data_IF_755692207370
#
_entry.id   IF_755692207370
#
_cell.length_a   1.000
_cell.length_b   1.000
_cell.length_c   1.000
_cell.angle_alpha   90.00
_cell.angle_beta   90.00
_cell.angle_gamma   90.00
#
_symmetry.space_group_name_H-M   'P 1'
#
loop_
_entity.id
_entity.type
_entity.pdbx_description
1 polymer ?
#
# COMPACT_ATOMS: atom_id res chain seq x y z
N UNK A 1 75.47 10.57 71.69
CA UNK A 1 73.97 10.62 70.79
C UNK A 1 73.89 9.23 69.99
N UNK A 2 73.53 7.87 70.09
CA UNK A 2 72.78 6.64 69.71
C UNK A 2 71.72 5.92 70.62
N UNK A 3 70.97 6.10 70.85
CA UNK A 3 69.85 5.33 71.10
C UNK A 3 68.86 4.10 70.80
N UNK A 4 69.78 2.95 70.78
CA UNK A 4 68.65 1.71 70.41
C UNK A 4 67.58 1.06 71.08
N UNK A 5 66.13 1.60 70.38
CA UNK A 5 65.77 0.95 71.51
C UNK A 5 64.82 -0.22 70.52
N UNK A 6 64.82 -1.30 71.18
CA UNK A 6 64.36 -2.98 70.73
C UNK A 6 62.83 -2.76 71.32
N UNK A 7 62.17 -2.81 70.51
CA UNK A 7 60.69 -3.14 70.27
C UNK A 7 60.45 -5.09 70.83
N UNK A 8 60.29 -5.59 71.50
CA UNK A 8 59.73 -6.49 71.62
C UNK A 8 58.33 -6.50 71.04
N UNK A 9 58.00 -7.50 70.39
CA UNK A 9 56.66 -7.72 70.03
C UNK A 9 55.93 -8.93 70.66
N UNK A 10 54.64 -9.24 71.14
CA UNK A 10 54.27 -10.67 71.64
C UNK A 10 53.53 -11.14 70.34
N UNK A 11 54.28 -12.52 70.43
CA UNK A 11 53.66 -13.57 69.49
C UNK A 11 51.86 -14.16 69.99
N UNK A 12 51.27 -13.87 69.51
CA UNK A 12 49.83 -14.64 69.32
C UNK A 12 49.61 -15.57 68.83
N UNK A 13 49.98 -17.22 68.97
CA UNK A 13 49.03 -18.17 68.49
C UNK A 13 47.70 -18.35 68.27
N UNK A 14 47.07 -18.02 67.21
CA UNK A 14 45.81 -18.55 66.92
C UNK A 14 45.59 -20.10 66.64
N UNK A 15 44.88 -20.60 67.66
CA UNK A 15 44.64 -21.80 67.13
C UNK A 15 43.48 -21.74 65.98
N UNK A 16 43.65 -22.30 64.79
CA UNK A 16 42.21 -22.57 63.78
C UNK A 16 41.40 -23.91 64.40
N UNK A 17 40.18 -23.69 64.47
CA UNK A 17 39.33 -24.75 64.79
C UNK A 17 38.54 -24.82 63.55
N UNK A 18 38.72 -25.61 62.55
CA UNK A 18 38.30 -26.15 61.91
C UNK A 18 36.81 -26.31 61.94
N UNK A 19 35.65 -25.88 62.06
CA UNK A 19 34.30 -26.63 61.53
C UNK A 19 33.71 -27.38 60.60
N UNK A 20 34.07 -28.53 60.49
CA UNK A 20 33.31 -28.94 59.95
C UNK A 20 31.25 -29.13 59.20
N UNK A 21 31.42 -28.27 58.50
CA UNK A 21 30.10 -27.98 58.07
C UNK A 21 29.37 -29.19 57.64
N UNK A 22 28.75 -29.79 57.93
CA UNK A 22 28.14 -31.53 57.47
C UNK A 22 26.33 -30.52 56.63
N UNK A 23 26.40 -30.23 55.89
CA UNK A 23 24.90 -29.74 55.12
C UNK A 23 24.10 -30.75 55.09
N UNK A 24 22.82 -30.49 55.96
CA UNK A 24 21.69 -31.49 55.64
C UNK A 24 20.90 -30.99 54.61
N UNK A 25 21.23 -31.61 53.21
CA UNK A 25 20.10 -31.61 52.00
C UNK A 25 18.90 -31.97 52.45
N UNK A 26 17.67 -30.87 52.82
CA UNK A 26 16.59 -31.33 53.17
C UNK A 26 16.07 -31.08 51.70
N UNK A 27 15.93 -32.75 50.94
CA UNK A 27 14.96 -33.23 50.30
C UNK A 27 13.46 -33.17 50.48
N UNK A 28 13.25 -31.70 49.81
CA UNK A 28 11.85 -32.07 49.56
C UNK A 28 11.60 -32.58 48.51
N UNK A 29 10.38 -33.42 48.77
CA UNK A 29 9.75 -34.50 47.98
C UNK A 29 9.56 -33.94 46.44
N UNK A 30 10.32 -33.99 45.41
CA UNK A 30 9.97 -33.69 43.79
C UNK A 30 8.77 -34.37 42.90
N UNK A 31 7.49 -33.50 43.50
CA UNK A 31 6.25 -33.84 42.93
C UNK A 31 6.11 -34.18 41.33
N UNK A 32 5.94 -35.11 41.04
CA UNK A 32 5.89 -35.69 39.71
C UNK A 32 4.66 -34.81 38.85
N UNK A 33 4.93 -34.13 38.21
CA UNK A 33 4.47 -32.88 37.75
C UNK A 33 5.09 -32.71 36.45
N UNK A 34 4.97 -32.50 34.75
CA UNK A 34 4.99 -32.07 34.17
C UNK A 34 5.06 -30.78 34.09
N UNK A 35 6.02 -30.08 33.75
CA UNK A 35 6.53 -28.89 33.90
C UNK A 35 5.95 -27.76 32.79
N UNK A 36 5.33 -28.39 31.60
CA UNK A 36 4.71 -27.53 30.55
C UNK A 36 3.61 -28.43 30.29
N UNK A 37 2.78 -28.63 29.32
CA UNK A 37 1.10 -29.03 28.42
C UNK A 37 2.19 -30.17 28.07
N UNK A 38 2.38 -31.58 28.51
CA UNK A 38 2.81 -32.54 27.42
C UNK A 38 2.09 -33.81 27.03
N UNK A 39 0.27 -33.55 27.37
CA UNK A 39 -0.31 -34.33 27.07
C UNK A 39 -0.61 -35.15 25.41
N UNK A 40 0.07 -34.51 24.48
CA UNK A 40 0.30 -34.93 23.18
C UNK A 40 1.37 -35.13 22.79
N UNK A 41 2.39 -35.15 23.43
CA UNK A 41 4.31 -35.10 22.76
C UNK A 41 4.71 -36.36 23.47
N UNK A 42 4.29 -37.49 23.45
CA UNK A 42 4.45 -39.31 24.02
C UNK A 42 5.62 -39.46 22.91
N UNK A 43 5.36 -39.01 21.26
CA UNK A 43 6.31 -39.71 20.69
C UNK A 43 7.86 -39.22 20.86
N UNK A 44 7.93 -37.69 21.62
CA UNK A 44 9.05 -37.17 22.12
C UNK A 44 10.30 -37.90 23.17
N UNK A 45 9.21 -38.47 24.13
CA UNK A 45 10.37 -39.22 24.88
C UNK A 45 11.33 -40.00 24.94
N UNK A 46 11.61 -40.07 23.62
CA UNK A 46 13.03 -40.67 23.16
C UNK A 46 14.13 -39.23 23.58
N UNK A 47 13.56 -38.05 23.59
CA UNK A 47 14.52 -36.75 23.41
C UNK A 47 14.30 -36.92 24.91
N UNK A 48 15.89 -36.15 25.62
CA UNK A 48 16.30 -36.23 26.66
C UNK A 48 15.67 -35.06 27.47
N UNK A 49 15.68 -33.69 26.50
CA UNK A 49 15.11 -32.66 27.15
C UNK A 49 13.88 -32.76 27.30
N UNK A 50 13.02 -33.49 26.30
CA UNK A 50 11.44 -33.32 26.32
C UNK A 50 11.12 -34.13 27.57
N UNK A 51 11.88 -35.80 27.86
CA UNK A 51 11.90 -36.36 28.96
C UNK A 51 12.31 -35.66 30.38
N UNK A 52 12.97 -34.69 30.43
CA UNK A 52 13.20 -33.67 31.61
C UNK A 52 12.34 -33.40 31.73
N UNK A 53 11.48 -32.48 31.17
CA UNK A 53 10.65 -31.34 31.27
C UNK A 53 9.37 -31.98 31.37
N UNK A 54 8.87 -33.21 30.89
CA UNK A 54 7.62 -33.79 30.83
C UNK A 54 8.30 -35.92 31.18
N UNK A 55 8.29 -35.29 33.10
CA UNK A 55 8.62 -36.57 33.55
C UNK A 55 7.52 -37.71 34.11
N UNK A 56 6.39 -36.52 33.84
CA UNK A 56 4.70 -37.62 34.20
C UNK A 56 4.36 -38.08 33.10
N UNK A 57 4.37 -37.42 31.38
CA UNK A 57 3.99 -38.11 30.18
C UNK A 57 4.48 -39.17 30.13
N UNK A 58 6.45 -39.07 30.31
CA UNK A 58 7.47 -39.90 29.37
C UNK A 58 7.39 -41.22 30.34
N UNK A 59 6.77 -41.13 31.96
CA UNK A 59 6.72 -42.19 32.14
C UNK A 59 8.31 -42.02 33.31
N UNK A 60 8.57 -40.87 33.22
CA UNK A 60 10.29 -41.18 34.26
C UNK A 60 9.36 -41.42 36.05
N UNK A 61 8.38 -40.44 36.13
CA UNK A 61 8.04 -40.50 37.38
C UNK A 61 6.86 -40.77 37.53
N UNK A 62 6.46 -41.95 38.56
CA UNK A 62 4.96 -42.56 38.77
C UNK A 62 4.85 -41.99 40.14
N UNK A 63 3.52 -41.19 40.21
CA UNK A 63 2.93 -40.42 41.51
C UNK A 63 2.03 -41.81 41.52
N UNK A 64 2.56 -42.62 43.05
CA UNK A 64 2.11 -43.86 43.54
C UNK A 64 1.22 -43.22 44.56
N UNK A 65 1.00 -42.19 45.10
CA UNK A 65 0.08 -41.84 46.00
C UNK A 65 -0.82 -40.72 45.24
N UNK A 66 -2.26 -41.42 45.52
CA UNK A 66 -3.78 -41.41 45.13
C UNK A 66 -3.84 -39.44 45.76
N UNK A 67 -3.74 -39.25 45.06
CA UNK A 67 -4.54 -37.75 45.61
C UNK A 67 -5.70 -37.10 44.67
N UNK A 68 -6.72 -37.32 45.51
CA UNK A 68 -7.78 -37.30 45.21
C UNK A 68 -8.50 -35.40 44.98
N UNK A 69 -8.46 -35.39 43.41
CA UNK A 69 -8.84 -34.32 42.12
C UNK A 69 -10.05 -33.82 42.73
N UNK A 70 -9.63 -32.38 44.40
CA UNK A 70 -10.74 -31.63 44.92
C UNK A 70 -11.17 -30.43 43.85
N UNK A 71 -11.97 -30.60 42.89
CA UNK A 71 -12.30 -29.58 41.82
C UNK A 71 -12.77 -28.35 42.14
N UNK A 72 -11.23 -27.31 42.30
CA UNK A 72 -10.99 -25.87 42.22
C UNK A 72 -12.09 -25.07 41.64
N UNK A 73 -13.25 -24.41 41.64
CA UNK A 73 -13.43 -23.59 40.59
C UNK A 73 -12.95 -22.77 40.37
N UNK A 74 -12.21 -22.79 38.94
CA UNK A 74 -11.71 -22.03 37.83
C UNK A 74 -11.75 -20.97 37.43
N UNK A 75 -11.79 -19.72 38.46
CA UNK A 75 -11.48 -18.70 38.36
C UNK A 75 -11.38 -18.11 37.01
N UNK A 76 -12.30 -17.62 36.16
CA UNK A 76 -11.74 -17.14 34.69
C UNK A 76 -10.92 -15.93 35.03
N UNK A 77 -9.67 -15.94 35.11
CA UNK A 77 -8.57 -15.15 34.85
C UNK A 77 -8.80 -14.53 33.44
N UNK A 78 -9.24 -13.36 33.46
CA UNK A 78 -9.48 -12.95 31.93
C UNK A 78 -7.56 -12.67 31.47
N UNK A 79 -7.77 -13.46 30.43
CA UNK A 79 -6.05 -12.84 30.18
C UNK A 79 -5.45 -12.13 29.13
N UNK A 80 -4.99 -10.97 29.12
CA UNK A 80 -4.69 -10.09 28.32
C UNK A 80 -5.05 -10.79 27.00
N UNK A 81 -5.44 -9.81 26.02
CA UNK A 81 -5.57 -10.17 24.49
C UNK A 81 -4.25 -9.41 23.73
N UNK A 82 -3.14 -10.52 24.38
CA UNK A 82 -2.23 -9.98 23.22
C UNK A 82 -1.49 -11.82 22.61
N UNK A 83 -0.55 -11.30 21.94
CA UNK A 83 0.29 -12.93 21.34
C UNK A 83 1.38 -13.04 22.34
N UNK A 84 1.32 -14.50 22.92
CA UNK A 84 2.68 -15.06 23.21
C UNK A 84 3.71 -14.82 22.91
N UNK A 85 3.92 -15.21 21.48
CA UNK A 85 4.83 -15.41 20.72
C UNK A 85 5.31 -13.93 19.52
N UNK A 86 6.59 -13.97 19.37
CA UNK A 86 6.77 -12.57 18.70
C UNK A 86 6.72 -13.01 17.30
N UNK A 87 6.53 -13.81 16.66
CA UNK A 87 6.28 -13.48 15.29
C UNK A 87 5.03 -14.14 14.39
N UNK A 88 3.75 -14.54 15.49
CA UNK A 88 2.51 -14.18 15.04
C UNK A 88 2.12 -14.18 14.10
N UNK A 89 2.35 -12.44 13.16
CA UNK A 89 2.06 -11.89 12.39
C UNK A 89 2.73 -12.61 10.87
N UNK A 90 3.59 -12.95 10.77
CA UNK A 90 4.40 -13.70 9.69
C UNK A 90 3.80 -14.89 9.37
N UNK A 91 2.87 -15.58 10.44
CA UNK A 91 2.81 -17.38 10.45
C UNK A 91 0.79 -17.39 10.32
N UNK A 92 0.15 -16.23 9.91
CA UNK A 92 -0.67 -15.77 10.17
C UNK A 92 -1.78 -17.65 9.51
N UNK A 93 -0.86 -17.90 8.72
CA UNK A 93 -1.57 -19.52 8.15
C UNK A 93 -1.82 -20.52 9.15
N UNK A 94 -1.10 -20.42 10.37
CA UNK A 94 -1.02 -21.48 11.09
C UNK A 94 -2.44 -20.93 11.90
N UNK A 95 -3.27 -20.10 11.79
CA UNK A 95 -4.36 -19.84 12.91
C UNK A 95 -5.28 -20.88 13.03
N UNK A 96 -5.13 -22.10 11.72
CA UNK A 96 -5.90 -23.34 11.88
C UNK A 96 -5.67 -24.16 13.00
N UNK A 97 -4.46 -24.16 13.71
CA UNK A 97 -4.01 -24.84 14.54
C UNK A 97 -4.33 -24.52 15.86
N UNK A 98 -5.00 -25.60 17.13
CA UNK A 98 -5.41 -24.92 18.14
C UNK A 98 -4.00 -24.14 19.12
N UNK A 99 -3.27 -25.05 19.07
CA UNK A 99 -1.69 -24.26 20.01
C UNK A 99 -1.16 -23.28 18.96
N UNK A 100 -1.63 -22.67 18.30
CA UNK A 100 -1.56 -21.76 17.51
C UNK A 100 -2.09 -20.06 17.82
N UNK A 101 -3.24 -20.73 17.63
CA UNK A 101 -4.55 -20.42 18.14
C UNK A 101 -4.46 -19.55 19.77
N UNK A 102 -3.99 -20.56 20.91
CA UNK A 102 -3.65 -20.24 21.89
C UNK A 102 -2.68 -19.52 22.08
N UNK A 103 -1.14 -19.28 21.21
CA UNK A 103 -0.15 -18.72 21.35
C UNK A 103 -0.60 -17.15 21.15
N UNK A 104 -0.98 -17.20 20.00
CA UNK A 104 -1.62 -16.05 18.80
C UNK A 104 -2.74 -15.84 18.73
N UNK A 105 -3.55 -15.71 19.92
CA UNK A 105 -4.65 -14.97 20.14
C UNK A 105 -5.20 -13.87 19.49
N UNK A 106 -4.32 -12.57 19.69
CA UNK A 106 -4.96 -11.77 18.98
C UNK A 106 -4.73 -11.56 17.44
N UNK A 107 -3.63 -12.24 17.10
CA UNK A 107 -3.64 -12.26 15.64
C UNK A 107 -4.38 -13.00 14.78
N UNK A 108 -4.74 -14.36 15.33
CA UNK A 108 -5.67 -14.80 15.06
C UNK A 108 -7.29 -14.88 15.34
N UNK A 109 -7.92 -13.66 16.04
CA UNK A 109 -8.95 -13.27 16.35
C UNK A 109 -9.74 -13.41 17.45
N UNK A 110 -8.95 -15.07 17.90
CA UNK A 110 -9.26 -15.50 19.12
C UNK A 110 -10.07 -14.40 20.28
N UNK A 111 -9.21 -13.26 20.54
CA UNK A 111 -9.27 -12.39 20.97
C UNK A 111 -9.49 -10.68 20.49
N UNK A 112 -10.42 -10.02 20.73
CA UNK A 112 -10.42 -8.84 20.95
C UNK A 112 -9.72 -8.04 21.57
N UNK A 113 -8.62 -7.69 21.24
CA UNK A 113 -8.18 -6.38 22.68
C UNK A 113 -9.35 -4.96 22.81
N UNK A 114 -9.39 -5.05 23.52
CA UNK A 114 -10.55 -4.59 24.22
C UNK A 114 -9.78 -2.75 23.63
N UNK A 115 -10.72 -2.33 22.78
CA UNK A 115 -9.92 -1.17 21.91
C UNK A 115 -8.85 -0.45 23.37
N UNK A 116 -7.87 -0.63 22.15
CA UNK A 116 -6.88 0.26 23.86
C UNK A 116 -7.03 1.29 23.37
N UNK A 117 -7.50 2.24 24.06
CA UNK A 117 -7.87 3.66 24.19
C UNK A 117 -6.45 4.08 24.60
N UNK A 118 -5.64 4.63 23.30
CA UNK A 118 -4.77 5.83 23.41
C UNK A 118 -4.94 6.76 22.82
N UNK A 119 -4.21 7.51 22.94
CA UNK A 119 -3.73 9.34 22.55
C UNK A 119 -2.90 8.90 21.09
N UNK A 120 -3.57 8.69 19.71
CA UNK A 120 -3.25 9.13 19.00
C UNK A 120 -2.23 9.78 18.64
N UNK A 121 -2.03 11.32 19.42
CA UNK A 121 -1.33 12.26 18.93
C UNK A 121 -0.15 12.33 20.11
N UNK A 122 -0.05 11.24 20.89
CA UNK A 122 0.70 10.45 21.79
C UNK A 122 1.00 11.90 23.00
N UNK A 123 2.34 12.11 23.41
CA UNK A 123 2.27 13.08 24.55
C UNK A 123 1.69 14.45 24.31
N UNK A 124 1.72 14.96 22.92
CA UNK A 124 1.08 16.16 22.90
C UNK A 124 -0.25 16.66 23.24
N UNK A 125 -1.01 15.43 23.39
CA UNK A 125 -2.38 15.38 24.22
C UNK A 125 -2.46 15.75 25.54
N UNK A 126 -1.44 15.68 26.36
CA UNK A 126 -1.30 16.31 27.66
C UNK A 126 -1.35 18.37 27.20
N UNK A 127 -0.89 18.94 26.44
CA UNK A 127 -1.44 20.11 26.22
C UNK A 127 -2.28 20.77 26.01
N UNK A 128 -3.24 19.98 25.15
CA UNK A 128 -4.09 20.10 24.28
C UNK A 128 -5.26 19.77 25.56
N UNK A 129 -5.14 19.04 26.47
CA UNK A 129 -6.44 18.37 27.81
C UNK A 129 -7.71 19.73 28.21
N UNK A 130 -7.39 20.87 27.81
CA UNK A 130 -8.45 21.94 27.97
C UNK A 130 -8.98 22.19 26.97
N UNK A 131 -8.79 21.54 25.42
CA UNK A 131 -9.33 21.71 24.44
C UNK A 131 -10.32 20.24 23.91
N UNK A 132 -10.79 19.91 25.08
CA UNK A 132 -11.39 18.55 24.36
C UNK A 132 -13.17 18.73 24.22
N UNK A 133 -13.64 19.79 23.99
CA UNK A 133 -14.33 20.49 23.43
C UNK A 133 -14.56 20.31 21.80
N UNK A 134 -13.11 20.83 21.56
CA UNK A 134 -12.60 20.32 19.65
C UNK A 134 -12.82 18.63 19.79
N UNK A 135 -13.64 19.08 18.12
CA UNK A 135 -13.81 17.63 17.90
C UNK A 135 -12.49 17.12 17.55
N UNK A 136 -11.50 17.59 16.91
CA UNK A 136 -10.15 17.30 16.24
C UNK A 136 -9.63 16.55 17.52
N UNK A 137 -9.22 17.35 18.31
CA UNK A 137 -8.50 16.80 19.72
C UNK A 137 -9.71 15.91 20.98
N UNK A 138 -10.67 15.74 20.84
CA UNK A 138 -11.02 14.34 21.05
C UNK A 138 -10.92 13.30 20.30
N UNK A 139 -11.07 13.49 19.25
CA UNK A 139 -10.66 12.41 18.47
C UNK A 139 -8.95 11.49 18.44
N UNK A 140 -8.29 12.55 18.58
CA UNK A 140 -6.75 12.35 18.66
C UNK A 140 -6.31 12.19 20.14
N UNK A 141 -6.88 12.77 21.19
CA UNK A 141 -6.29 12.89 22.82
C UNK A 141 -7.33 11.96 22.88
N UNK A 142 -8.18 10.84 22.69
CA UNK A 142 -9.34 9.87 23.11
C UNK A 142 -9.21 9.47 24.52
N UNK A 143 -7.66 9.37 25.35
CA UNK A 143 -7.45 9.08 26.21
C UNK A 143 -7.56 10.18 27.36
N UNK A 144 -6.65 10.71 26.74
CA UNK A 144 -6.63 12.53 27.46
C UNK A 144 -7.90 12.86 27.83
N UNK A 145 -8.94 12.87 26.56
CA UNK A 145 -9.94 13.48 27.06
C UNK A 145 -11.06 12.43 27.39
N UNK A 146 -10.65 11.49 28.09
CA UNK A 146 -11.68 10.44 28.90
C UNK A 146 -12.68 10.14 27.76
N UNK A 147 -12.67 10.20 26.67
CA UNK A 147 -13.78 9.58 25.50
C UNK A 147 -13.62 8.53 25.24
N UNK A 148 -12.63 7.72 25.72
CA UNK A 148 -12.98 6.40 25.99
C UNK A 148 -13.92 5.71 26.48
N UNK A 149 -15.06 5.30 25.60
CA UNK A 149 -16.78 4.85 26.01
C UNK A 149 -15.66 2.75 26.05
N UNK A 150 -15.55 2.51 26.60
CA UNK A 150 -15.50 1.37 27.13
C UNK A 150 -16.36 0.68 26.17
N UNK A 151 -16.00 0.25 25.29
CA UNK A 151 -17.01 -0.70 23.54
C UNK A 151 -17.39 -1.68 24.45
N UNK A 152 -18.87 -1.42 25.09
CA UNK A 152 -19.51 -2.91 24.90
C UNK A 152 -19.75 -3.38 24.07
N UNK A 153 -19.18 -4.59 23.79
CA UNK A 153 -18.95 -5.10 22.61
C UNK A 153 -20.30 -5.65 22.05
N UNK A 154 -21.62 -4.72 21.84
CA UNK A 154 -22.58 -5.34 21.20
C UNK A 154 -22.12 -5.85 19.70
N UNK A 155 -22.51 -6.78 19.66
CA UNK A 155 -22.35 -7.59 17.69
C UNK A 155 -23.29 -7.50 17.28
N UNK A 156 -23.19 -6.02 16.59
CA UNK A 156 -23.91 -5.90 15.23
C UNK A 156 -23.27 -6.67 13.97
N UNK A 157 -24.12 -7.25 13.79
CA UNK A 157 -24.21 -8.37 12.53
C UNK A 157 -23.30 -7.44 11.53
N UNK A 158 -22.90 -7.52 10.04
CA UNK A 158 -21.87 -6.84 9.36
C UNK A 158 -23.06 -6.52 8.76
N UNK A 159 -23.48 -5.74 8.41
CA UNK A 159 -24.48 -4.67 7.07
C UNK A 159 -23.32 -4.52 6.10
N UNK A 160 -23.92 -4.64 4.77
CA UNK A 160 -23.40 -4.49 3.71
C UNK A 160 -22.91 -2.99 3.00
N UNK A 161 -22.04 -2.55 2.88
CA UNK A 161 -21.69 -1.13 2.35
C UNK A 161 -22.47 -0.32 1.12
N UNK A 162 -23.81 0.00 1.71
CA UNK A 162 -24.97 0.74 0.95
C UNK A 162 -23.40 2.01 0.67
N UNK A 163 -23.34 2.09 -0.62
CA UNK A 163 -22.70 3.51 -0.88
C UNK A 163 -23.33 4.56 -1.15
N UNK A 164 -23.59 5.10 0.18
CA UNK A 164 -24.59 6.47 0.44
C UNK A 164 -23.50 8.20 -0.01
N UNK A 165 -23.70 7.99 -1.14
CA UNK A 165 -22.99 9.41 -1.51
C UNK A 165 -22.86 10.39 -0.13
N UNK A 166 -21.45 10.57 0.82
CA UNK A 166 -21.81 11.63 1.43
C UNK A 166 -21.72 13.04 0.88
N UNK A 167 -22.18 13.98 1.32
CA UNK A 167 -22.50 14.97 1.04
C UNK A 167 -21.31 15.79 0.91
N UNK A 168 -21.27 16.75 0.05
CA UNK A 168 -19.36 17.29 -0.53
C UNK A 168 -19.61 18.72 0.75
N UNK A 169 -19.11 18.32 1.72
CA UNK A 169 -18.96 19.59 2.53
C UNK A 169 -17.94 19.72 3.27
N UNK A 170 -16.99 21.54 3.25
CA UNK A 170 -15.98 21.37 4.61
C UNK A 170 -16.27 21.14 5.70
N UNK A 171 -15.04 20.18 6.59
CA UNK A 171 -15.65 19.39 7.92
C UNK A 171 -15.20 21.08 8.86
N UNK A 172 -14.62 22.03 8.63
CA UNK A 172 -14.23 23.17 9.32
C UNK A 172 -14.94 24.80 8.73
N UNK A 173 -15.09 25.90 9.40
CA UNK A 173 -15.64 27.06 9.09
C UNK A 173 -14.68 27.93 7.91
N UNK A 174 -13.48 27.93 8.40
CA UNK A 174 -12.44 28.42 8.09
C UNK A 174 -11.71 28.05 6.61
N UNK A 175 -12.17 27.39 6.23
CA UNK A 175 -11.67 26.71 4.84
C UNK A 175 -10.80 27.43 3.86
N UNK A 176 -11.85 28.73 3.59
CA UNK A 176 -11.59 30.05 2.57
C UNK A 176 -10.27 30.83 2.98
N UNK A 177 -9.55 30.00 4.33
CA UNK A 177 -8.30 31.28 4.35
C UNK A 177 -7.40 30.46 4.38
N UNK A 178 -7.17 29.50 4.11
CA UNK A 178 -6.46 28.27 4.20
C UNK A 178 -6.24 27.73 2.60
N UNK A 179 -7.00 28.36 1.70
CA UNK A 179 -6.82 27.91 -0.06
C UNK A 179 -5.47 27.44 -0.28
N UNK A 180 -4.18 28.26 0.24
CA UNK A 180 -3.07 27.78 -0.46
C UNK A 180 -2.13 26.43 0.07
N UNK A 181 -3.20 26.00 1.23
CA UNK A 181 -3.13 24.76 1.90
C UNK A 181 -3.42 23.17 0.76
N UNK A 182 -4.14 23.49 0.16
CA UNK A 182 -5.14 22.77 -1.16
C UNK A 182 -4.07 22.27 -2.14
N UNK A 183 -4.41 20.84 -2.04
CA UNK A 183 -3.10 20.00 -2.77
C UNK A 183 -2.25 19.17 -1.37
N UNK A 184 -2.65 19.46 0.14
CA UNK A 184 -1.99 18.41 0.88
C UNK A 184 -3.02 17.67 1.18
N UNK A 185 -3.18 16.44 1.53
CA UNK A 185 -3.68 15.59 2.00
C UNK A 185 -4.44 15.62 3.26
N UNK A 186 -3.77 16.33 3.80
CA UNK A 186 -4.78 16.59 5.49
C UNK A 186 -5.58 17.91 5.37
N UNK A 187 -5.58 18.79 4.25
CA UNK A 187 -5.97 19.88 4.17
C UNK A 187 -6.75 19.54 3.00
N UNK A 188 -7.12 18.45 2.15
CA UNK A 188 -7.92 18.56 0.81
C UNK A 188 -9.13 17.54 1.78
N UNK A 189 -9.04 16.76 3.03
CA UNK A 189 -9.58 16.14 3.77
C UNK A 189 -10.65 16.78 4.58
N UNK A 190 -10.22 17.90 4.83
CA UNK A 190 -11.11 18.74 5.97
C UNK A 190 -11.61 19.73 5.30
N UNK A 191 -11.18 20.60 4.14
CA UNK A 191 -11.49 21.59 2.90
C UNK A 191 -11.78 20.89 1.78
N UNK A 192 -12.40 19.62 1.56
CA UNK A 192 -12.65 18.92 0.64
C UNK A 192 -13.96 19.88 -0.15
N UNK A 193 -14.49 20.48 0.04
CA UNK A 193 -15.54 21.37 -0.46
C UNK A 193 -14.45 22.57 -1.12
N UNK A 194 -13.79 23.23 -0.32
CA UNK A 194 -12.61 24.65 -0.68
C UNK A 194 -11.89 24.58 -1.30
N UNK A 195 -11.21 22.77 -1.35
CA UNK A 195 -9.97 22.59 -2.19
C UNK A 195 -10.66 21.61 -3.66
N UNK A 196 -12.04 21.89 -4.04
CA UNK A 196 -12.32 21.21 -4.82
C UNK A 196 -12.16 19.71 -4.59
N UNK A 197 -11.66 18.84 -3.66
CA UNK A 197 -11.39 17.15 -3.41
C UNK A 197 -12.67 16.47 -3.11
N UNK A 198 -14.24 16.79 -2.91
CA UNK A 198 -14.94 16.13 -3.26
C UNK A 198 -15.36 15.38 -4.87
N UNK A 199 -15.35 14.36 -5.30
CA UNK A 199 -15.64 13.44 -6.45
C UNK A 199 -16.76 14.22 -6.93
N UNK A 200 -16.60 15.09 -8.01
CA UNK A 200 -17.25 14.58 -9.46
C UNK A 200 -16.09 13.69 -10.11
N UNK A 201 -16.72 12.88 -11.06
CA UNK A 201 -15.30 11.99 -11.80
C UNK A 201 -14.11 12.93 -11.70
N UNK A 202 -13.22 11.89 -11.26
CA UNK A 202 -11.61 12.48 -11.62
C UNK A 202 -11.29 12.95 -12.87
N UNK A 203 -11.49 13.95 -12.81
CA UNK A 203 -11.15 15.04 -14.16
C UNK A 203 -9.08 14.64 -13.99
N UNK A 204 -9.22 13.74 -15.19
CA UNK A 204 -7.66 13.27 -15.21
C UNK A 204 -7.03 14.62 -15.45
N UNK A 205 -6.23 15.39 -14.61
CA UNK A 205 -5.59 16.58 -14.58
C UNK A 205 -4.08 16.43 -14.20
N UNK A 206 -3.38 17.49 -14.46
CA UNK A 206 -1.76 16.93 -14.20
C UNK A 206 -1.86 18.40 -13.05
N UNK A 207 -1.29 17.50 -12.08
CA UNK A 207 -1.44 18.14 -10.47
C UNK A 207 -0.11 19.85 -10.47
N UNK A 208 0.51 19.53 -11.79
CA UNK A 208 1.81 20.39 -11.80
C UNK A 208 1.43 21.58 -13.32
N UNK A 209 1.65 22.49 -14.02
CA UNK A 209 1.82 23.30 -15.27
C UNK A 209 2.99 22.99 -15.61
N UNK A 210 3.80 22.36 -15.08
CA UNK A 210 5.27 22.13 -15.73
C UNK A 210 5.13 20.40 -16.32
N UNK A 211 3.96 19.62 -16.07
CA UNK A 211 3.80 18.61 -16.71
C UNK A 211 3.72 18.58 -18.02
N UNK A 212 3.39 18.97 -19.37
CA UNK A 212 3.46 18.91 -20.60
C UNK A 212 5.09 19.18 -20.99
N UNK A 213 5.80 19.97 -20.20
CA UNK A 213 6.99 20.14 -20.88
C UNK A 213 7.88 18.69 -20.76
N UNK A 214 7.83 17.59 -19.43
CA UNK A 214 8.31 16.59 -19.17
C UNK A 214 7.66 15.62 -19.35
N UNK A 215 6.77 15.18 -20.79
CA UNK A 215 6.23 13.85 -21.44
C UNK A 215 7.39 12.73 -21.99
N UNK A 216 8.74 13.00 -22.08
CA UNK A 216 9.57 12.03 -21.76
C UNK A 216 9.76 11.56 -20.33
N UNK A 217 9.04 11.45 -19.18
CA UNK A 217 9.60 11.03 -18.09
C UNK A 217 8.43 10.22 -17.76
N UNK A 218 7.06 10.10 -18.44
CA UNK A 218 6.19 8.94 -18.61
C UNK A 218 6.56 8.12 -17.98
N UNK A 219 6.42 6.86 -17.24
CA UNK A 219 6.45 5.97 -16.95
C UNK A 219 7.57 5.39 -15.70
N UNK A 220 8.11 7.18 -15.08
CA UNK A 220 8.28 7.36 -14.11
C UNK A 220 7.62 7.11 -12.63
N UNK A 221 7.41 6.79 -11.33
CA UNK A 221 5.98 6.52 -10.92
C UNK A 221 5.57 7.35 -9.69
N UNK A 222 6.87 8.50 -9.92
CA UNK A 222 6.57 9.87 -9.00
C UNK A 222 6.21 10.82 -10.33
N UNK A 223 6.43 10.62 -11.60
CA UNK A 223 5.47 11.50 -12.69
C UNK A 223 4.66 11.09 -13.11
N UNK A 224 4.05 9.77 -13.07
CA UNK A 224 3.15 9.58 -13.51
C UNK A 224 1.83 9.77 -12.59
N UNK A 225 2.13 10.16 -11.31
CA UNK A 225 1.78 10.65 -9.98
C UNK A 225 1.16 11.90 -10.15
N UNK A 226 1.81 12.83 -10.57
CA UNK A 226 1.81 13.86 -10.68
C UNK A 226 1.45 14.81 -11.76
N UNK A 227 1.53 13.88 -12.93
CA UNK A 227 1.07 14.15 -14.46
C UNK A 227 0.11 13.27 -14.67
N UNK A 228 -1.22 12.50 -14.21
CA UNK A 228 -1.85 11.90 -14.98
C UNK A 228 -2.22 12.13 -16.27
N UNK A 229 -2.84 13.07 -16.47
CA UNK A 229 -3.08 13.65 -17.44
C UNK A 229 -2.30 13.70 -18.82
N UNK A 230 -0.85 14.53 -18.67
CA UNK A 230 0.05 14.08 -19.93
C UNK A 230 0.50 13.00 -19.71
N UNK A 231 0.79 11.89 -18.78
CA UNK A 231 1.01 10.66 -18.78
C UNK A 231 -0.25 9.35 -19.29
N UNK A 232 -1.38 9.78 -19.63
CA UNK A 232 -2.25 9.08 -19.99
C UNK A 232 -2.90 8.17 -18.71
N UNK A 233 -2.42 8.47 -17.49
CA UNK A 233 -2.66 7.20 -16.36
C UNK A 233 -4.04 7.04 -15.69
N UNK A 234 -4.88 8.30 -16.19
CA UNK A 234 -5.86 7.85 -15.77
C UNK A 234 -7.21 7.52 -16.45
N UNK A 235 -6.74 7.30 -17.41
CA UNK A 235 -7.81 6.88 -18.90
C UNK A 235 -7.36 5.19 -18.56
N UNK A 236 -8.48 4.14 -18.06
CA UNK A 236 -8.62 3.38 -18.52
C UNK A 236 -9.12 3.27 -19.62
N UNK A 237 -8.47 2.98 -20.53
CA UNK A 237 -8.45 2.97 -22.58
C UNK A 237 -9.03 1.75 -22.17
N UNK A 238 -9.94 0.97 -22.60
CA UNK A 238 -10.33 -0.31 -22.02
C UNK A 238 -10.51 -0.63 -23.91
N UNK A 239 -10.22 0.57 -25.09
CA UNK A 239 -10.43 0.41 -26.28
C UNK A 239 -8.83 0.17 -26.66
N UNK A 240 -8.03 0.33 -26.19
CA UNK A 240 -6.42 -0.37 -26.42
C UNK A 240 -6.06 -1.25 -26.39
N UNK A 241 -5.69 -1.97 -27.43
CA UNK A 241 -5.21 -3.36 -27.30
C UNK A 241 -3.48 -3.54 -27.84
N UNK A 242 -2.96 -4.43 -27.34
CA UNK A 242 -1.34 -4.53 -28.10
C UNK A 242 -1.65 -5.01 -28.98
N UNK A 243 -1.03 -4.77 -30.53
CA UNK A 243 -1.46 -5.47 -31.77
C UNK A 243 -1.01 -6.31 -32.14
N UNK A 244 0.61 -6.71 -31.27
CA UNK A 244 1.01 -8.13 -30.95
C UNK A 244 0.95 -9.22 -29.90
N UNK A 245 1.38 -10.27 -29.97
CA UNK A 245 1.93 -11.04 -28.37
C UNK A 245 3.11 -10.53 -28.25
N UNK A 246 3.90 -10.58 -26.69
CA UNK A 246 4.60 -10.48 -26.36
C UNK A 246 5.20 -9.19 -25.88
N UNK A 247 4.21 -7.98 -25.91
CA UNK A 247 4.43 -7.17 -25.34
C UNK A 247 4.51 -7.18 -23.76
N UNK A 248 4.66 -8.10 -22.93
CA UNK A 248 4.32 -7.87 -21.19
C UNK A 248 5.92 -6.94 -20.91
N UNK A 249 6.54 -7.54 -21.39
CA UNK A 249 7.66 -6.93 -20.36
C UNK A 249 8.95 -6.16 -21.24
N UNK A 250 8.81 -5.36 -22.40
CA UNK A 250 9.36 -4.69 -23.25
C UNK A 250 9.01 -3.05 -23.02
N UNK A 251 8.55 -2.57 -21.77
CA UNK A 251 8.53 -1.68 -21.13
C UNK A 251 9.81 -0.29 -21.96
N UNK A 252 11.01 -0.72 -21.50
CA UNK A 252 12.16 0.09 -21.54
C UNK A 252 12.38 -0.24 -23.49
N UNK A 253 11.40 -0.87 -24.19
CA UNK A 253 11.65 -0.40 -25.58
C UNK A 253 10.65 0.79 -26.30
N UNK A 254 9.69 1.38 -25.51
CA UNK A 254 8.62 1.73 -25.83
C UNK A 254 9.13 3.56 -26.34
N UNK A 255 10.39 3.48 -25.87
CA UNK A 255 10.81 4.68 -27.05
C UNK A 255 11.49 4.32 -28.38
N UNK A 256 11.17 2.90 -28.70
CA UNK A 256 11.62 2.51 -30.49
C UNK A 256 10.20 2.50 -31.10
N UNK A 257 10.34 3.54 -31.87
CA UNK A 257 8.51 3.78 -32.92
C UNK A 257 7.47 3.06 -32.77
N UNK A 258 8.33 1.35 -33.56
CA UNK A 258 7.55 0.42 -33.99
C UNK A 258 7.27 -0.18 -32.67
N UNK A 259 8.58 -0.43 -31.79
CA UNK A 259 7.39 -0.92 -30.55
C UNK A 259 6.53 -0.23 -30.05
N UNK A 260 6.59 0.96 -29.58
CA UNK A 260 5.55 1.89 -28.68
C UNK A 260 3.86 1.63 -30.20
N UNK A 261 4.37 1.56 -31.02
CA UNK A 261 3.14 1.44 -32.12
C UNK A 261 2.46 0.03 -32.06
N UNK A 262 3.71 -1.00 -31.84
CA UNK A 262 2.47 -2.23 -31.71
C UNK A 262 2.18 -2.73 -30.15
N UNK A 263 2.90 -2.05 -29.02
CA UNK A 263 2.75 -2.41 -27.90
C UNK A 263 2.04 -1.56 -27.19
N UNK A 264 1.20 -0.79 -28.03
CA UNK A 264 0.45 0.73 -27.20
C UNK A 264 -0.51 0.75 -26.01
N UNK A 265 -0.59 -0.62 -25.36
CA UNK A 265 -0.71 -0.39 -23.94
C UNK A 265 -0.34 -0.94 -23.34
N UNK A 266 0.67 -1.90 -23.31
CA UNK A 266 2.11 -2.28 -22.57
C UNK A 266 2.44 -0.24 -22.51
N UNK A 267 2.90 0.00 -23.67
CA UNK A 267 3.32 1.50 -23.56
C UNK A 267 2.96 2.92 -23.11
N UNK A 268 1.18 2.20 -22.65
CA UNK A 268 0.32 3.59 -22.25
C UNK A 268 0.04 4.24 -23.62
N UNK A 269 0.52 4.22 -24.62
CA UNK A 269 0.65 5.03 -25.70
C UNK A 269 -0.93 5.14 -26.43
N UNK A 270 -1.90 4.98 -26.19
CA UNK A 270 -3.01 4.60 -26.48
C UNK A 270 -3.60 5.75 -26.80
N UNK A 271 -3.66 6.36 -28.42
CA UNK A 271 -4.52 7.61 -28.72
C UNK A 271 -5.90 7.36 -27.86
N UNK A 272 -5.61 8.69 -27.23
CA UNK A 272 -7.37 9.35 -26.68
C UNK A 272 -8.12 8.94 -27.94
N UNK A 273 -9.18 8.63 -28.43
CA UNK A 273 -10.29 9.10 -28.81
C UNK A 273 -10.39 10.73 -29.39
N UNK A 274 -9.75 11.48 -29.83
CA UNK A 274 -9.32 12.54 -29.92
C UNK A 274 -10.71 13.24 -31.26
N UNK A 275 -11.68 13.97 -31.15
CA UNK A 275 -12.06 14.87 -32.34
C UNK A 275 -10.66 14.76 -33.51
N UNK A 276 -11.14 14.48 -34.86
CA UNK A 276 -10.61 14.36 -36.04
C UNK A 276 -9.90 15.97 -36.28
N UNK A 277 -8.96 16.33 -35.18
CA UNK A 277 -7.77 17.31 -35.51
C UNK A 277 -6.35 17.11 -35.67
N UNK A 278 -5.82 18.20 -36.26
CA UNK A 278 -3.89 17.72 -36.31
C UNK A 278 -3.42 18.28 -35.23
N UNK A 279 -2.93 17.17 -34.79
CA UNK A 279 -2.04 17.48 -33.17
C UNK A 279 -0.94 18.47 -33.94
N UNK A 280 -0.36 18.81 -34.67
CA UNK A 280 0.34 20.18 -35.35
C UNK A 280 -0.32 21.27 -36.11
N UNK A 281 0.44 21.96 -35.53
CA UNK A 281 -0.42 23.32 -36.46
C UNK A 281 0.02 23.79 -37.79
N UNK A 282 1.28 23.07 -38.42
CA UNK A 282 1.81 22.82 -39.97
C UNK A 282 1.59 21.78 -40.84
N UNK A 283 0.18 21.18 -40.40
CA UNK A 283 0.35 19.91 -40.61
C UNK A 283 -0.97 20.10 -42.45
N UNK A 284 -1.14 21.52 -42.59
CA UNK A 284 -1.19 22.04 -44.01
C UNK A 284 0.41 21.77 -44.90
N UNK A 285 1.28 22.31 -44.69
CA UNK A 285 2.34 22.58 -45.49
C UNK A 285 2.78 20.99 -45.61
N UNK A 286 3.07 20.17 -45.34
CA UNK A 286 3.49 18.95 -45.04
C UNK A 286 2.62 17.47 -45.78
N UNK A 287 1.61 17.96 -46.92
CA UNK A 287 0.71 17.04 -47.13
C UNK A 287 1.10 16.05 -47.79
N UNK A 288 2.37 16.20 -48.64
CA UNK A 288 3.29 15.10 -49.14
C UNK A 288 3.50 14.09 -48.08
N UNK A 289 3.55 14.26 -47.08
CA UNK A 289 3.35 13.14 -46.17
C UNK A 289 2.93 12.16 -45.58
N UNK A 290 1.28 12.53 -46.17
CA UNK A 290 0.17 11.71 -45.68
C UNK A 290 -0.11 10.04 -46.59
N UNK A 291 1.53 9.77 -46.72
CA UNK A 291 1.40 8.62 -47.34
C UNK A 291 2.65 7.71 -46.04
N UNK A 292 3.06 9.02 -45.20
CA UNK A 292 3.74 8.04 -44.19
C UNK A 292 2.88 7.99 -42.72
N UNK A 293 2.74 6.28 -41.98
CA UNK A 293 2.25 6.41 -40.79
C UNK A 293 2.40 7.61 -39.84
N UNK A 294 3.54 7.63 -39.59
CA UNK A 294 3.89 8.76 -38.35
C UNK A 294 3.13 10.11 -38.54
N UNK A 295 3.20 10.90 -39.78
CA UNK A 295 2.59 12.33 -40.43
C UNK A 295 1.12 11.46 -40.34
N UNK A 296 0.72 10.64 -40.74
CA UNK A 296 -0.88 10.16 -41.04
C UNK A 296 -1.58 10.37 -39.40
N UNK A 297 -0.57 9.69 -38.50
CA UNK A 297 -1.51 10.02 -37.47
C UNK A 297 -1.26 11.12 -36.74
N UNK A 298 -0.54 12.22 -36.90
CA UNK A 298 -0.26 13.82 -36.60
C UNK A 298 -1.69 14.54 -37.07
N UNK A 299 -1.34 14.20 -38.80
CA UNK A 299 -2.41 15.47 -39.35
C UNK A 299 -3.30 14.29 -40.10
N UNK A 300 -3.99 13.79 -38.89
CA UNK A 300 -5.17 12.93 -39.78
C UNK A 300 -6.04 13.85 -40.40
N UNK A 301 -6.55 14.89 -40.17
CA UNK A 301 -7.78 15.59 -40.73
C UNK A 301 -6.91 16.14 -41.65
N UNK A 302 -6.04 16.86 -42.36
CA UNK A 302 -5.17 17.37 -43.11
C UNK A 302 -4.86 15.89 -44.64
N UNK A 303 -4.67 15.34 -43.77
CA UNK A 303 -4.22 14.03 -44.56
C UNK A 303 -5.42 13.19 -44.89
N UNK A 304 -6.59 13.67 -45.22
CA UNK A 304 -8.09 12.87 -45.36
C UNK A 304 -8.47 11.54 -44.79
N UNK A 305 -7.71 11.45 -43.83
CA UNK A 305 -8.25 9.88 -42.94
C UNK A 305 -9.32 10.35 -42.09
N UNK A 306 -9.84 11.24 -42.01
CA UNK A 306 -11.09 11.70 -41.26
C UNK A 306 -12.00 11.65 -41.77
N UNK A 307 -12.39 11.33 -43.14
CA UNK A 307 -13.73 11.42 -44.04
C UNK A 307 -14.81 12.74 -43.43
N UNK A 308 -14.38 13.87 -44.18
CA UNK A 308 -15.49 14.38 -43.97
C UNK A 308 -15.21 14.87 -45.55
N UNK A 309 -16.32 14.67 -47.09
CA UNK A 309 -16.12 14.89 -48.12
C UNK A 309 -15.36 16.46 -48.34
N UNK A 310 -14.76 16.52 -49.21
CA UNK A 310 -13.71 17.98 -49.40
C UNK A 310 -14.62 18.75 -49.73
N UNK A 311 -15.35 20.25 -49.20
CA UNK A 311 -15.91 21.04 -49.49
C UNK A 311 -14.39 21.49 -50.56
N UNK A 312 -14.97 21.22 -51.91
CA UNK A 312 -14.07 22.76 -52.67
C UNK A 312 -12.76 23.32 -52.67
N UNK A 313 -11.56 22.63 -52.96
CA UNK A 313 -10.48 23.22 -52.97
C UNK A 313 -9.94 23.11 -54.46
N UNK A 314 -10.15 23.81 -55.55
CA UNK A 314 -8.78 24.22 -56.84
C UNK A 314 -7.83 22.85 -56.84
N UNK A 315 -8.01 22.29 -57.80
CA UNK A 315 -6.97 21.46 -59.16
C UNK A 315 -6.31 23.16 -59.80
N UNK A 316 -4.82 23.39 -59.44
CA UNK A 316 -4.27 23.92 -60.26
C UNK A 316 -3.44 23.38 -61.61
N UNK A 317 -4.78 23.55 -62.34
CA UNK A 317 -4.38 23.07 -63.97
C UNK A 317 -3.51 24.16 -64.33
N UNK A 318 -1.91 23.66 -63.95
CA UNK A 318 -1.03 24.42 -64.64
C UNK A 318 -1.01 24.35 -66.45
N UNK A 319 -0.75 25.11 -66.86
CA UNK A 319 -0.73 25.57 -68.53
C UNK A 319 0.32 24.59 -69.57
N UNK A 320 0.75 23.54 -68.56
CA UNK A 320 2.15 22.81 -69.40
C UNK A 320 1.49 21.67 -69.89
N UNK A 321 1.52 20.95 -70.47
CA UNK A 321 0.69 20.19 -71.42
C UNK A 321 0.56 18.81 -70.97
N UNK A 322 -0.74 17.74 -70.71
CA UNK A 322 -0.81 16.43 -70.31
C UNK A 322 0.62 15.57 -70.54
N UNK A 323 1.60 15.29 -70.10
CA UNK A 323 2.44 14.38 -70.07
C UNK A 323 3.28 13.61 -69.04
N UNK A 324 3.05 14.04 -67.49
CA UNK A 324 3.28 13.57 -66.44
C UNK A 324 2.01 13.31 -65.35
N UNK A 325 1.43 12.41 -65.29
CA UNK A 325 0.80 11.84 -64.43
C UNK A 325 1.06 10.65 -63.70
N UNK A 326 1.52 10.38 -62.63
CA UNK A 326 2.63 9.53 -61.74
C UNK A 326 2.25 8.78 -61.08
N UNK A 327 0.53 8.14 -61.05
CA UNK A 327 0.28 7.55 -59.89
C UNK A 327 -1.11 6.93 -60.33
N UNK A 328 -1.01 5.79 -60.29
CA UNK A 328 -1.95 5.00 -60.75
C UNK A 328 -3.16 5.22 -59.42
N UNK A 329 -4.61 5.89 -59.75
CA UNK A 329 -5.27 5.92 -58.94
C UNK A 329 -6.94 5.41 -59.53
N UNK A 330 -7.56 4.38 -59.49
CA UNK A 330 -8.90 3.62 -60.25
C UNK A 330 -9.78 4.90 -59.84
N UNK A 331 -10.18 6.00 -60.81
CA UNK A 331 -11.39 6.00 -61.33
C UNK A 331 -11.47 6.78 -62.51
N UNK A 332 -12.69 6.55 -63.32
CA UNK A 332 -12.96 6.49 -64.55
C UNK A 332 -12.42 8.02 -65.76
N UNK A 333 -12.95 8.95 -64.56
CA UNK A 333 -13.40 9.88 -65.63
C UNK A 333 -12.33 11.49 -64.99
N UNK A 334 -11.26 10.95 -64.99
CA UNK A 334 -10.37 12.68 -65.40
C UNK A 334 -10.43 13.26 -66.61
N UNK A 335 -10.96 12.31 -67.30
CA UNK A 335 -11.01 13.46 -68.41
C UNK A 335 -12.27 14.35 -69.32
N UNK A 336 -13.32 13.93 -68.38
CA UNK A 336 -14.65 14.28 -68.56
C UNK A 336 -14.82 15.87 -67.40
N UNK A 337 -13.87 15.73 -66.67
CA UNK A 337 -13.78 17.51 -65.79
C UNK A 337 -13.23 18.08 -66.58
N UNK A 338 -12.41 17.70 -67.84
CA UNK A 338 -11.07 19.07 -68.64
C UNK A 338 -12.19 19.75 -69.61
N UNK A 339 -13.36 19.05 -69.85
CA UNK A 339 -14.14 19.55 -71.58
C UNK A 339 -14.76 20.70 -71.17
N UNK A 340 -15.36 20.97 -69.88
CA UNK A 340 -15.82 22.41 -69.74
C UNK A 340 -14.88 23.85 -70.11
N UNK A 341 -13.47 23.78 -70.43
CA UNK A 341 -12.43 24.94 -69.85
C UNK A 341 -11.67 25.33 -71.12
N UNK A 342 -12.34 24.78 -72.60
CA UNK A 342 -11.89 24.99 -73.46
C UNK A 342 -12.97 25.85 -74.59
N UNK A 343 -12.71 27.40 -74.19
CA UNK A 343 -13.83 28.07 -74.75
C UNK A 343 -13.30 29.54 -74.74
#
# INVERSE_FOLDING_TARGET
MLFLIIFQLPIQTHFAFAATATAISTITPKRCVDIIQCDEGEFFCGLQWYRSICEKTCGVCNDTTGMTTTLIPTTTVMRPCIDDMGDCDTDKTFCALSWYKDMCRKTCGVCIAPPTCFDKAGSYCQRYKTLCNLAYVRENCAKTCNSCKTAIVTTTTPLTPTITTRPCIDRIADCRNGTQFCGTSWYDNICTKTCNACSTPRTCADSHWWCPQGSLLCGLSWYDQLCEETCGVCEESNACTNKIEGCNNGLIFCGLNWYGQMCQKTCKLCPKNTTCDDVMSNCGDGSVFCSRPWYLNICGKSCGKCGIKPLNRWVYCSRLGASSCNIPMVYENCADMCKGYIG
#
